data_IF_455406177751
#
_entry.id   IF_455406177751
#
_cell.length_a   1.000
_cell.length_b   1.000
_cell.length_c   1.000
_cell.angle_alpha   90.00
_cell.angle_beta   90.00
_cell.angle_gamma   90.00
#
_symmetry.space_group_name_H-M   'P 1'
#
loop_
_entity.id
_entity.type
_entity.pdbx_description
1 polymer ?
#
# COMPACT_ATOMS: atom_id res chain seq x y z
N UNK A 1 -21.63 19.40 37.19
CA UNK A 1 -22.38 19.30 36.07
C UNK A 1 -21.70 18.35 35.17
N UNK A 2 -22.21 17.18 34.94
CA UNK A 2 -21.55 15.65 34.42
C UNK A 2 -22.37 16.39 32.81
N UNK A 3 -21.28 16.45 32.46
CA UNK A 3 -21.51 15.72 30.59
C UNK A 3 -20.82 14.35 30.18
N UNK A 4 -22.01 13.45 30.38
CA UNK A 4 -21.40 12.38 29.85
C UNK A 4 -21.90 12.55 28.49
N UNK A 5 -20.68 12.71 27.30
CA UNK A 5 -21.21 12.93 26.10
C UNK A 5 -20.41 11.91 25.08
N UNK A 6 -20.87 11.47 24.30
CA UNK A 6 -20.76 10.18 22.97
C UNK A 6 -19.67 9.17 24.11
N UNK A 7 -20.14 8.24 24.00
CA UNK A 7 -19.40 6.82 23.93
C UNK A 7 -18.60 7.13 22.67
N UNK A 8 -17.11 6.42 22.89
CA UNK A 8 -16.64 6.95 21.90
C UNK A 8 -16.29 5.78 20.98
N UNK A 9 -16.46 6.23 19.48
CA UNK A 9 -16.30 5.02 18.01
C UNK A 9 -14.95 4.81 18.64
N UNK A 10 -15.23 3.45 18.38
CA UNK A 10 -14.27 2.26 19.08
C UNK A 10 -13.06 2.84 18.34
N UNK A 11 -11.80 3.30 18.60
CA UNK A 11 -10.70 3.48 17.73
C UNK A 11 -9.90 2.44 16.78
N UNK A 12 -10.72 2.62 15.29
CA UNK A 12 -10.27 1.32 14.45
C UNK A 12 -8.72 1.70 14.01
N UNK A 13 -7.89 0.99 14.19
CA UNK A 13 -6.92 1.13 13.10
C UNK A 13 -7.21 1.18 11.64
N UNK A 14 -6.40 1.95 10.86
CA UNK A 14 -6.38 2.25 9.44
C UNK A 14 -5.27 1.51 8.99
N UNK A 15 -5.97 0.79 7.82
CA UNK A 15 -4.42 -0.25 6.90
C UNK A 15 -4.07 0.94 5.91
N UNK A 16 -2.95 0.98 6.38
CA UNK A 16 -1.88 1.62 5.51
C UNK A 16 -1.92 1.37 3.86
N UNK A 17 -1.92 0.40 3.35
CA UNK A 17 -2.13 -0.23 1.98
C UNK A 17 -3.15 0.17 1.13
N UNK A 18 -4.07 0.91 1.95
CA UNK A 18 -5.46 1.05 1.61
C UNK A 18 -5.80 2.60 1.69
N UNK A 19 -5.18 3.50 2.71
CA UNK A 19 -5.42 4.89 2.79
C UNK A 19 -5.13 5.71 2.01
N UNK A 20 -4.29 5.13 0.72
CA UNK A 20 -4.01 5.77 -0.48
C UNK A 20 -5.08 6.12 -1.52
N UNK A 21 -5.38 4.59 -1.54
CA UNK A 21 -6.35 4.25 -2.93
C UNK A 21 -7.51 3.44 -3.21
N UNK A 22 -8.93 4.16 -3.38
CA UNK A 22 -10.22 3.94 -3.72
C UNK A 22 -10.57 3.65 -2.26
N UNK A 23 -11.58 4.51 -1.52
CA UNK A 23 -11.94 4.56 0.14
C UNK A 23 -13.39 3.75 -0.16
N UNK A 24 -13.62 3.51 -1.37
CA UNK A 24 -15.17 3.10 -1.21
C UNK A 24 -15.57 1.44 -1.83
N UNK A 25 -14.72 0.90 -1.35
CA UNK A 25 -14.85 -0.80 -1.24
C UNK A 25 -15.73 -1.11 0.31
N UNK A 26 -16.61 -1.97 0.25
CA UNK A 26 -17.21 -2.52 1.02
C UNK A 26 -15.79 -3.49 2.20
N UNK A 27 -14.81 -3.12 3.21
CA UNK A 27 -14.04 -3.69 3.76
C UNK A 27 -14.66 -4.46 5.03
N UNK A 28 -14.40 -5.18 5.23
CA UNK A 28 -14.27 -5.93 6.51
C UNK A 28 -13.83 -4.85 8.20
N UNK A 29 -14.33 -4.34 8.61
CA UNK A 29 -14.31 -3.43 9.69
C UNK A 29 -13.00 -3.09 10.56
N UNK A 30 -12.61 -4.45 10.81
CA UNK A 30 -11.30 -4.06 11.89
C UNK A 30 -10.21 -4.53 10.99
N UNK A 31 -10.02 -4.96 10.43
CA UNK A 31 -8.41 -5.12 9.63
C UNK A 31 -8.23 -4.70 8.50
N UNK A 32 -9.12 -4.12 7.58
CA UNK A 32 -8.82 -3.93 6.48
C UNK A 32 -9.84 -2.27 6.28
N UNK A 33 -9.68 -1.64 7.01
CA UNK A 33 -10.80 -0.39 7.08
C UNK A 33 -9.50 0.78 6.34
N UNK A 34 -10.18 1.27 5.60
CA UNK A 34 -8.99 2.49 4.79
C UNK A 34 -9.11 3.49 5.22
N UNK A 35 -9.67 3.42 6.68
CA UNK A 35 -9.95 5.38 6.89
C UNK A 35 -11.41 5.83 6.49
N UNK A 36 -11.07 7.14 6.86
CA UNK A 36 -12.42 8.08 6.66
C UNK A 36 -12.21 9.00 5.43
N UNK A 37 -10.69 9.03 5.15
CA UNK A 37 -10.47 10.03 3.53
C UNK A 37 -9.51 9.65 3.36
N UNK A 38 -8.93 9.81 2.26
CA UNK A 38 -7.83 9.53 1.31
C UNK A 38 -6.38 10.68 2.40
N UNK A 39 -5.22 9.72 2.46
CA UNK A 39 -4.49 10.23 3.63
C UNK A 39 -4.93 10.64 4.92
N UNK A 40 -5.79 10.52 5.81
CA UNK A 40 -6.00 10.45 6.78
C UNK A 40 -5.14 10.05 7.87
N UNK A 41 -4.46 9.24 7.86
CA UNK A 41 -3.27 8.91 8.22
C UNK A 41 -2.36 9.81 7.87
N UNK A 42 -1.61 10.58 9.56
CA UNK A 42 -0.30 11.56 9.21
C UNK A 42 0.80 10.04 8.75
N UNK A 43 1.35 9.46 9.22
CA UNK A 43 1.82 8.37 8.50
C UNK A 43 1.70 8.62 7.05
N UNK A 44 0.32 8.57 6.56
CA UNK A 44 0.55 7.71 4.88
C UNK A 44 0.50 9.48 4.40
N UNK A 45 0.02 10.24 4.99
CA UNK A 45 0.20 12.01 4.37
C UNK A 45 1.61 12.28 4.58
N UNK A 46 2.06 12.14 5.56
CA UNK A 46 3.73 12.24 5.52
C UNK A 46 4.63 11.85 4.19
N UNK A 47 4.49 10.53 4.17
CA UNK A 47 5.34 9.94 3.15
C UNK A 47 5.21 10.38 1.74
N UNK A 48 3.01 10.25 1.43
CA UNK A 48 2.56 10.50 0.25
C UNK A 48 3.12 11.96 -0.05
N UNK A 49 3.16 12.99 0.93
CA UNK A 49 3.50 14.46 0.45
C UNK A 49 5.16 14.71 0.10
N UNK A 50 6.19 13.85 1.10
CA UNK A 50 7.49 13.78 0.97
C UNK A 50 7.50 13.60 -1.06
N UNK A 51 6.90 12.21 -1.37
CA UNK A 51 7.03 11.37 -2.82
C UNK A 51 6.61 12.16 -3.42
N UNK A 52 5.50 12.83 -3.59
CA UNK A 52 4.75 13.97 -4.12
C UNK A 52 5.75 15.21 -4.97
N UNK A 53 5.83 15.84 -3.33
CA UNK A 53 7.54 16.93 -3.28
C UNK A 53 8.61 16.66 -4.05
N UNK A 54 9.10 15.23 -4.37
CA UNK A 54 10.18 14.67 -5.16
C UNK A 54 10.15 13.95 -6.26
N UNK A 55 8.89 13.85 -6.54
CA UNK A 55 8.82 13.17 -7.61
C UNK A 55 9.40 13.01 -9.10
N UNK A 56 10.40 14.56 -9.06
CA UNK A 56 10.91 15.02 -10.47
C UNK A 56 12.40 13.67 -10.48
N UNK A 57 12.93 13.71 -8.53
CA UNK A 57 14.09 13.20 -8.71
C UNK A 57 13.90 11.64 -7.84
N UNK A 58 12.89 11.40 -7.72
CA UNK A 58 12.36 9.81 -6.84
C UNK A 58 12.13 8.94 -8.16
N UNK A 59 13.11 8.10 -8.75
CA UNK A 59 13.49 7.22 -10.03
C UNK A 59 12.43 6.03 -9.40
N UNK A 60 12.08 4.88 -8.41
CA UNK A 60 11.43 4.35 -8.11
C UNK A 60 11.05 4.33 -6.86
N UNK A 61 10.03 2.95 -6.19
CA UNK A 61 9.49 3.02 -4.81
C UNK A 61 9.28 1.77 -4.96
N UNK A 62 9.51 1.41 -3.61
CA UNK A 62 9.64 -0.22 -3.18
C UNK A 62 9.14 -0.38 -1.84
N UNK A 63 7.86 -0.74 -1.97
CA UNK A 63 7.63 -1.19 -0.05
C UNK A 63 7.54 -2.97 -0.02
N UNK A 64 8.13 -3.01 1.59
CA UNK A 64 8.30 -4.67 1.48
C UNK A 64 7.48 -4.90 2.72
N UNK A 65 6.61 -6.24 2.14
CA UNK A 65 5.78 -6.78 2.91
C UNK A 65 5.94 -8.23 3.49
N UNK A 66 5.84 -8.91 4.49
CA UNK A 66 5.49 -10.33 4.38
C UNK A 66 4.32 -11.31 4.55
N UNK A 67 4.24 -12.49 4.55
CA UNK A 67 5.34 -13.38 4.35
C UNK A 67 5.31 -13.89 3.30
N UNK A 68 4.74 -14.15 2.31
CA UNK A 68 4.47 -14.98 0.67
C UNK A 68 5.14 -14.89 -0.43
N UNK A 69 6.83 -14.43 -0.05
CA UNK A 69 7.67 -14.47 -1.32
C UNK A 69 7.17 -13.48 -2.27
N UNK A 70 5.91 -12.45 -2.65
CA UNK A 70 6.02 -11.90 -3.65
C UNK A 70 6.91 -10.82 -4.27
N UNK A 71 6.91 -10.81 -5.40
CA UNK A 71 7.22 -9.47 -5.98
C UNK A 71 6.22 -8.75 -6.70
N UNK A 72 5.57 -8.12 -6.80
CA UNK A 72 4.39 -7.65 -6.78
C UNK A 72 4.68 -5.96 -7.97
N UNK A 73 4.10 -5.32 -8.58
CA UNK A 73 4.07 -4.61 -9.38
C UNK A 73 2.64 -4.03 -10.02
N UNK A 74 2.47 -2.81 -10.19
CA UNK A 74 1.22 -1.97 -10.39
C UNK A 74 0.12 -3.26 -11.54
N UNK A 75 -1.17 -3.02 -11.58
CA UNK A 75 -2.36 -2.85 -10.22
C UNK A 75 -2.68 -3.57 -9.59
N UNK A 76 -3.03 -2.98 -8.15
CA UNK A 76 -3.50 -4.10 -7.26
C UNK A 76 -4.89 -3.55 -7.12
N UNK A 77 -5.87 -2.41 -7.17
CA UNK A 77 -6.81 -2.17 -7.18
C UNK A 77 -8.36 -2.07 -8.13
N UNK A 78 -8.09 -2.80 -8.99
CA UNK A 78 -8.92 -3.06 -10.47
C UNK A 78 -7.88 -4.00 -11.29
N UNK A 79 -9.16 -5.64 -11.78
CA UNK A 79 -9.06 -6.12 -12.61
C UNK A 79 -8.92 -6.25 -13.88
N UNK A 80 -7.65 -6.42 -15.08
CA UNK A 80 -7.78 -5.93 -16.24
C UNK A 80 -6.82 -4.34 -16.49
N UNK A 81 -6.75 -3.89 -15.55
CA UNK A 81 -5.48 -2.76 -15.42
C UNK A 81 -4.35 -3.12 -15.59
N UNK A 82 -3.41 -2.05 -16.50
CA UNK A 82 -2.34 -2.79 -16.39
C UNK A 82 -1.56 -1.31 -16.83
N UNK A 83 -0.22 -1.27 -16.40
CA UNK A 83 0.90 -0.19 -16.83
C UNK A 83 1.23 -0.18 -18.33
N UNK A 84 1.78 0.51 -18.85
CA UNK A 84 2.43 0.56 -20.29
C UNK A 84 4.20 -0.24 -20.37
N UNK A 85 4.44 -0.15 -19.07
CA UNK A 85 5.69 -0.77 -19.03
C UNK A 85 5.53 -1.90 -17.98
N UNK A 86 4.77 -2.84 -18.33
CA UNK A 86 4.32 -4.27 -17.69
C UNK A 86 5.17 -5.36 -17.88
N UNK A 87 5.49 -5.45 -19.23
CA UNK A 87 6.69 -6.37 -19.58
C UNK A 87 7.87 -6.51 -19.12
N UNK A 88 8.51 -4.71 -19.29
CA UNK A 88 9.72 -4.51 -18.60
C UNK A 88 9.25 -4.78 -16.72
N UNK A 89 8.35 -4.44 -15.57
CA UNK A 89 8.21 -5.12 -14.75
C UNK A 89 8.07 -5.99 -14.43
N UNK A 90 7.34 -7.47 -15.49
CA UNK A 90 7.36 -8.56 -15.23
C UNK A 90 8.94 -9.20 -15.61
N UNK A 91 9.99 -8.93 -16.26
CA UNK A 91 10.98 -9.05 -16.70
C UNK A 91 11.93 -8.76 -15.09
N UNK A 92 11.83 -7.31 -15.06
CA UNK A 92 12.70 -7.19 -13.94
C UNK A 92 12.53 -7.80 -12.51
N UNK A 93 10.88 -8.58 -12.45
CA UNK A 93 10.66 -8.90 -11.31
C UNK A 93 10.94 -10.32 -11.14
N UNK A 94 11.68 -11.12 -12.58
CA UNK A 94 11.64 -12.12 -13.05
C UNK A 94 13.17 -12.46 -12.53
N UNK A 95 14.08 -11.13 -13.23
CA UNK A 95 15.42 -11.26 -12.46
C UNK A 95 15.99 -10.95 -11.00
N UNK A 96 14.95 -10.39 -10.34
CA UNK A 96 14.81 -9.98 -8.80
C UNK A 96 14.84 -11.50 -7.96
N UNK A 97 13.66 -12.30 -8.62
CA UNK A 97 13.42 -13.32 -7.57
C UNK A 97 14.71 -14.53 -8.22
N UNK A 98 15.03 -14.64 -9.04
CA UNK A 98 16.28 -15.58 -9.47
C UNK A 98 17.41 -14.56 -8.59
N UNK A 99 17.79 -13.54 -8.43
CA UNK A 99 18.80 -13.13 -7.66
C UNK A 99 18.39 -13.23 -5.99
N UNK A 100 17.24 -13.51 -5.57
CA UNK A 100 17.11 -14.02 -4.07
C UNK A 100 17.36 -15.11 -3.89
N UNK A 101 16.70 -15.94 -4.83
CA UNK A 101 16.99 -17.63 -5.56
C UNK A 101 18.04 -18.09 -5.12
N UNK A 102 19.02 -17.38 -6.15
CA UNK A 102 20.73 -18.01 -5.94
C UNK A 102 21.50 -17.40 -4.66
N UNK A 103 20.96 -16.49 -3.97
CA UNK A 103 21.76 -16.51 -2.36
C UNK A 103 20.54 -17.12 -1.49
N UNK A 104 19.86 -17.16 -1.40
CA UNK A 104 18.56 -17.89 -0.34
C UNK A 104 18.38 -19.11 -0.72
N UNK A 105 18.32 -19.52 -1.81
CA UNK A 105 17.83 -21.29 -1.82
C UNK A 105 15.94 -21.00 -1.89
N UNK A 106 15.98 -19.54 -1.46
CA UNK A 106 14.28 -19.84 -1.42
C UNK A 106 13.22 -19.10 -2.20
N UNK A 107 12.35 -20.40 -2.98
CA UNK A 107 11.84 -20.03 -4.19
C UNK A 107 10.00 -19.19 -3.79
#
# INVERSE_FOLDING_TARGET
MWSTGAESETCKLVSFGRNLFRINANYDKETRFPGISKGSEHEVKSYTDFLVKNKNIIQGFVTLHSYEGFILYPWGYQKKLYTDDREYLYKLGGEMRNAIENISGAE
#
